data_IF_637484958968
#
_entry.id   IF_637484958968
#
_cell.length_a   1.000
_cell.length_b   1.000
_cell.length_c   1.000
_cell.angle_alpha   90.00
_cell.angle_beta   90.00
_cell.angle_gamma   90.00
#
_symmetry.space_group_name_H-M   'P 1'
#
loop_
_entity.id
_entity.type
_entity.pdbx_description
1 polymer ?
#
# COMPACT_ATOMS: atom_id res chain seq x y z
N UNK A 1 -24.37 -26.59 -6.89
CA UNK A 1 -23.65 -27.22 -5.88
C UNK A 1 -22.25 -26.15 -6.01
N UNK A 2 -21.64 -25.37 -5.64
CA UNK A 2 -22.36 -24.23 -4.89
C UNK A 2 -21.54 -23.14 -5.88
N UNK A 3 -22.12 -22.37 -6.50
CA UNK A 3 -20.82 -21.07 -6.65
C UNK A 3 -21.46 -20.12 -5.88
N UNK A 4 -21.55 -20.18 -4.70
CA UNK A 4 -21.60 -19.44 -3.35
C UNK A 4 -20.90 -19.58 -2.16
N UNK A 5 -20.23 -21.10 -2.51
CA UNK A 5 -19.00 -20.68 -1.52
C UNK A 5 -17.60 -20.61 -1.69
N UNK A 6 -17.44 -20.34 -3.20
CA UNK A 6 -15.67 -19.83 -3.76
C UNK A 6 -15.47 -18.49 -3.33
N UNK A 7 -16.96 -17.59 -2.72
CA UNK A 7 -16.96 -15.98 -3.27
C UNK A 7 -15.82 -15.58 -2.21
N UNK A 8 -15.63 -15.80 -0.96
CA UNK A 8 -14.71 -15.41 -0.10
C UNK A 8 -12.96 -15.61 0.65
N UNK A 9 -12.25 -15.84 0.19
CA UNK A 9 -11.03 -16.45 0.63
C UNK A 9 -10.32 -14.86 1.11
N UNK A 10 -10.72 -13.68 0.95
CA UNK A 10 -10.54 -12.21 1.61
C UNK A 10 -11.45 -11.96 2.66
N UNK A 11 -12.84 -12.37 3.07
CA UNK A 11 -13.95 -12.30 3.72
C UNK A 11 -13.98 -13.43 4.81
N UNK A 12 -13.13 -14.24 5.24
CA UNK A 12 -13.35 -15.03 6.07
C UNK A 12 -14.06 -14.98 7.28
N UNK A 13 -14.00 -16.59 8.23
CA UNK A 13 -14.49 -16.09 9.52
C UNK A 13 -13.84 -16.00 10.32
N UNK A 14 -12.23 -15.85 9.97
CA UNK A 14 -11.49 -15.55 10.96
C UNK A 14 -11.34 -14.07 11.16
N UNK A 15 -11.80 -13.26 9.95
CA UNK A 15 -11.66 -11.59 10.06
C UNK A 15 -13.31 -11.11 10.18
N UNK A 16 -13.63 -12.05 10.63
CA UNK A 16 -15.77 -11.37 10.81
C UNK A 16 -15.93 -10.77 11.47
N UNK A 17 -16.36 -9.55 11.58
CA UNK A 17 -16.59 -8.56 12.50
C UNK A 17 -17.93 -8.68 13.06
N UNK A 18 -18.40 -8.04 14.17
CA UNK A 18 -19.43 -8.26 15.09
C UNK A 18 -19.78 -6.85 15.59
N UNK A 19 -21.57 -6.76 16.32
CA UNK A 19 -21.49 -5.98 17.32
C UNK A 19 -21.08 -4.55 16.91
N UNK A 20 -21.13 -3.95 15.56
CA UNK A 20 -20.50 -2.51 15.43
C UNK A 20 -22.34 -2.06 14.77
N UNK A 21 -22.52 -0.64 15.45
CA UNK A 21 -23.79 -0.46 16.09
C UNK A 21 -23.55 0.99 14.85
N UNK A 22 -25.43 1.97 14.90
CA UNK A 22 -25.50 2.67 14.02
C UNK A 22 -24.57 4.01 14.49
N UNK A 23 -24.30 4.03 16.07
CA UNK A 23 -23.75 5.44 16.51
C UNK A 23 -22.09 4.69 16.45
N UNK A 24 -21.66 3.53 16.25
CA UNK A 24 -20.57 3.36 15.63
C UNK A 24 -19.98 4.30 14.38
N UNK A 25 -20.86 3.92 13.40
CA UNK A 25 -20.99 4.32 12.08
C UNK A 25 -20.79 5.96 12.12
N UNK A 26 -21.85 6.81 13.00
CA UNK A 26 -21.95 8.19 13.25
C UNK A 26 -20.91 8.79 13.70
N UNK A 27 -20.37 8.16 14.75
CA UNK A 27 -18.63 8.35 15.36
C UNK A 27 -17.63 8.52 14.38
N UNK A 28 -17.35 7.48 13.21
CA UNK A 28 -16.61 7.56 12.46
C UNK A 28 -16.51 8.24 11.09
N UNK A 29 -17.95 8.69 10.74
CA UNK A 29 -18.07 9.53 9.54
C UNK A 29 -17.54 10.61 9.29
N UNK A 30 -17.34 11.77 10.46
CA UNK A 30 -16.41 12.65 10.42
C UNK A 30 -14.80 12.35 10.03
N UNK A 31 -14.13 10.94 9.75
CA UNK A 31 -13.27 10.74 9.64
C UNK A 31 -13.20 10.14 8.23
N UNK A 32 -14.12 9.63 8.14
CA UNK A 32 -14.33 9.28 6.59
C UNK A 32 -14.44 10.40 5.61
N UNK A 33 -15.53 11.68 5.90
CA UNK A 33 -15.55 12.91 5.05
C UNK A 33 -14.09 13.19 5.14
N UNK A 34 -13.11 13.50 6.38
CA UNK A 34 -11.42 14.20 5.97
C UNK A 34 -11.26 13.21 5.30
N UNK A 35 -11.24 11.66 5.16
CA UNK A 35 -10.65 11.14 4.37
C UNK A 35 -10.82 11.05 2.46
N UNK A 36 -12.69 11.30 2.63
CA UNK A 36 -12.62 11.96 0.90
C UNK A 36 -12.53 13.20 0.39
N UNK A 37 -11.87 14.16 1.71
CA UNK A 37 -11.42 15.60 0.67
C UNK A 37 -9.49 15.14 1.02
N UNK A 38 -9.35 14.15 1.74
CA UNK A 38 -7.83 14.43 1.39
C UNK A 38 -7.59 13.39 0.02
N UNK A 39 -8.66 12.48 -0.39
CA UNK A 39 -8.42 11.78 -1.20
C UNK A 39 -8.51 13.01 -2.74
N UNK A 40 -9.08 14.10 -2.64
CA UNK A 40 -9.23 15.38 -3.68
C UNK A 40 -7.66 15.81 -3.79
N UNK A 41 -6.81 15.74 -3.00
CA UNK A 41 -5.89 16.35 -2.68
C UNK A 41 -4.34 15.43 -3.25
N UNK A 42 -4.85 14.29 -3.29
CA UNK A 42 -3.65 13.06 -3.72
C UNK A 42 -3.83 12.97 -5.28
N UNK A 43 -3.10 12.29 -5.55
CA UNK A 43 -2.90 11.69 -7.49
C UNK A 43 -3.24 9.95 -6.77
N UNK A 44 -3.40 9.48 -5.65
CA UNK A 44 -3.84 7.83 -5.20
C UNK A 44 -4.89 7.62 -4.97
N UNK A 45 -5.35 6.61 -5.40
CA UNK A 45 -6.34 6.16 -5.38
C UNK A 45 -6.56 5.71 -4.05
N UNK A 46 -7.87 5.79 -3.14
CA UNK A 46 -8.15 5.99 -1.61
C UNK A 46 -9.65 5.22 -1.88
N UNK A 47 -9.64 3.81 -0.98
CA UNK A 47 -11.07 3.58 -0.47
C UNK A 47 -10.79 3.15 0.77
N UNK A 48 -11.90 2.65 1.10
CA UNK A 48 -11.81 1.86 2.61
C UNK A 48 -12.85 0.90 2.79
N UNK A 49 -12.15 -0.29 3.65
CA UNK A 49 -12.65 -1.45 3.58
C UNK A 49 -13.43 -1.67 4.63
N UNK A 50 -14.51 -2.50 4.32
CA UNK A 50 -15.73 -2.25 6.03
C UNK A 50 -16.24 -3.83 6.43
N UNK A 51 -14.99 -4.32 7.14
CA UNK A 51 -15.28 -5.72 7.15
C UNK A 51 -16.60 -6.84 7.92
N UNK A 52 -17.38 -5.39 8.65
CA UNK A 52 -18.63 -5.66 8.95
C UNK A 52 -19.93 -6.18 8.23
N UNK A 53 -19.62 -5.23 7.23
CA UNK A 53 -20.59 -4.76 6.40
C UNK A 53 -20.41 -5.88 5.10
N UNK A 54 -18.61 -6.16 5.17
CA UNK A 54 -17.88 -6.99 3.94
C UNK A 54 -18.31 -6.69 2.70
N UNK A 55 -18.35 -4.93 2.45
CA UNK A 55 -17.70 -4.15 1.47
C UNK A 55 -17.00 -2.45 1.41
N UNK A 56 -17.01 -1.59 0.57
CA UNK A 56 -15.97 -0.58 0.80
C UNK A 56 -17.09 0.18 1.11
N UNK A 57 -16.69 1.03 2.34
CA UNK A 57 -17.44 1.88 2.79
C UNK A 57 -17.34 3.11 1.99
N UNK A 58 -16.03 3.46 0.90
CA UNK A 58 -15.99 4.74 0.39
C UNK A 58 -14.88 4.08 -0.88
N UNK A 59 -15.07 5.05 -1.75
CA UNK A 59 -14.06 4.37 -2.85
C UNK A 59 -13.80 6.12 -3.70
N UNK A 60 -12.50 6.11 -3.22
CA UNK A 60 -12.09 7.61 -4.47
C UNK A 60 -12.34 7.47 -5.97
N UNK A 61 -12.04 8.64 -7.07
CA UNK A 61 -12.46 8.67 -8.56
C UNK A 61 -11.41 8.35 -9.19
N UNK A 62 -10.45 8.06 -8.07
CA UNK A 62 -9.12 7.88 -9.06
C UNK A 62 -9.09 6.88 -10.08
N UNK A 63 -8.31 6.96 -11.28
CA UNK A 63 -8.49 6.34 -12.51
C UNK A 63 -7.73 4.83 -12.08
N UNK A 64 -6.68 5.32 -11.67
CA UNK A 64 -5.18 3.89 -11.35
C UNK A 64 -5.78 2.59 -10.86
N UNK A 65 -7.24 2.91 -9.79
CA UNK A 65 -7.70 1.87 -8.97
C UNK A 65 -9.01 1.32 -9.85
N UNK A 66 -9.68 2.17 -10.03
CA UNK A 66 -11.10 2.03 -11.24
C UNK A 66 -11.18 1.57 -12.30
N UNK A 67 -10.06 0.94 -13.14
CA UNK A 67 -9.81 0.26 -14.00
C UNK A 67 -10.57 1.13 -15.82
N UNK A 68 -10.68 1.99 -15.34
CA UNK A 68 -12.16 2.78 -16.17
C UNK A 68 -13.46 3.20 -15.82
N UNK A 69 -13.57 2.39 -15.07
CA UNK A 69 -15.12 2.08 -14.10
C UNK A 69 -15.27 3.33 -12.99
N UNK A 70 -16.75 3.98 -12.90
CA UNK A 70 -16.94 4.10 -11.78
C UNK A 70 -16.49 4.03 -10.59
N UNK A 71 -16.41 4.96 -9.15
CA UNK A 71 -16.45 4.46 -8.05
C UNK A 71 -17.68 3.29 -7.44
N UNK A 72 -18.89 4.19 -7.76
CA UNK A 72 -20.13 2.97 -7.70
C UNK A 72 -19.92 1.47 -7.70
N UNK A 73 -19.67 1.79 -9.58
CA UNK A 73 -19.46 0.31 -9.85
C UNK A 73 -18.99 -0.91 -9.26
N UNK A 74 -17.27 -0.31 -8.70
CA UNK A 74 -16.70 -1.29 -7.67
C UNK A 74 -17.39 -1.05 -6.09
N UNK A 75 -17.63 -0.26 -5.75
CA UNK A 75 -18.72 -0.51 -4.34
C UNK A 75 -19.75 -1.37 -4.63
N UNK A 76 -20.25 -1.52 -5.59
CA UNK A 76 -21.34 -2.64 -5.81
C UNK A 76 -20.69 -3.87 -6.36
N UNK A 77 -19.49 -4.23 -6.88
CA UNK A 77 -18.88 -5.47 -7.17
C UNK A 77 -18.21 -5.69 -6.02
N UNK A 78 -18.08 -4.62 -4.56
CA UNK A 78 -17.20 -5.24 -3.76
C UNK A 78 -16.00 -5.76 -3.81
N UNK A 79 -15.83 -6.96 -3.04
CA UNK A 79 -14.57 -7.70 -3.38
C UNK A 79 -13.91 -8.34 -4.79
N UNK A 80 -15.08 -8.87 -5.23
CA UNK A 80 -15.49 -9.53 -6.63
C UNK A 80 -14.62 -8.61 -7.87
N UNK A 81 -13.85 -7.13 -7.53
CA UNK A 81 -13.66 -6.42 -8.32
C UNK A 81 -12.38 -6.69 -8.38
N UNK A 82 -11.79 -7.36 -7.19
CA UNK A 82 -10.05 -7.72 -7.18
C UNK A 82 -10.36 -9.34 -7.92
N UNK A 83 -11.31 -9.84 -7.92
CA UNK A 83 -11.50 -11.41 -8.61
C UNK A 83 -10.95 -11.34 -9.92
N UNK A 84 -12.15 -10.29 -10.38
CA UNK A 84 -12.42 -9.71 -12.01
C UNK A 84 -11.03 -9.51 -12.44
N UNK A 85 -10.40 -7.82 -11.62
CA UNK A 85 -9.11 -7.21 -12.18
C UNK A 85 -7.83 -7.71 -12.05
N UNK A 86 -7.83 -8.41 -10.68
CA UNK A 86 -6.22 -9.04 -10.64
C UNK A 86 -6.02 -10.36 -11.55
N UNK A 87 -4.84 -10.75 -12.32
CA UNK A 87 -4.58 -11.65 -13.40
C UNK A 87 -4.76 -13.08 -12.28
N UNK A 88 -5.81 -14.21 -12.43
CA UNK A 88 -5.43 -15.47 -11.95
C UNK A 88 -4.72 -16.18 -11.46
N UNK A 89 -3.39 -15.56 -12.03
CA UNK A 89 -2.23 -16.30 -12.10
C UNK A 89 -1.84 -15.81 -10.70
N UNK A 90 -1.84 -14.75 -10.00
CA UNK A 90 -1.41 -13.50 -8.93
C UNK A 90 -2.96 -13.70 -7.75
N UNK A 91 -4.02 -14.65 -7.81
CA UNK A 91 -4.79 -14.59 -7.08
C UNK A 91 -4.59 -15.38 -5.90
N UNK A 92 -3.90 -16.75 -6.33
CA UNK A 92 -3.50 -17.90 -5.20
C UNK A 92 -2.38 -16.53 -4.26
N UNK A 93 -1.38 -15.88 -4.92
CA UNK A 93 -0.72 -14.97 -4.01
C UNK A 93 -1.61 -13.76 -2.81
N UNK A 94 -2.87 -13.12 -3.37
CA UNK A 94 -3.45 -12.51 -2.80
C UNK A 94 -4.25 -13.44 -1.31
N UNK A 95 -4.65 -14.56 -1.68
CA UNK A 95 -5.48 -15.38 -0.57
C UNK A 95 -4.26 -15.78 0.57
N UNK A 96 -3.04 -16.14 0.24
CA UNK A 96 -1.84 -16.64 0.97
C UNK A 96 -1.71 -15.35 1.85
N UNK A 97 -1.49 -14.27 0.64
CA UNK A 97 -0.91 -12.86 1.99
C UNK A 97 -2.29 -12.73 2.96
N UNK A 98 -3.64 -12.84 2.90
CA UNK A 98 -5.07 -12.44 3.52
C UNK A 98 -5.07 -13.32 5.05
N UNK A 99 -4.34 -14.41 4.70
CA UNK A 99 -3.74 -14.97 5.59
C UNK A 99 -2.91 -15.04 6.22
N UNK A 100 -1.64 -14.34 6.16
CA UNK A 100 -0.53 -14.16 6.78
C UNK A 100 -0.64 -12.70 7.56
N UNK A 101 -1.22 -11.98 6.72
CA UNK A 101 -1.47 -10.59 7.42
C UNK A 101 -2.07 -10.72 8.47
N UNK A 102 -3.29 -11.38 8.39
CA UNK A 102 -4.31 -11.99 9.27
C UNK A 102 -3.30 -12.16 10.80
N UNK A 103 -2.27 -13.11 11.08
CA UNK A 103 -1.66 -13.72 11.57
C UNK A 103 -0.72 -12.64 12.09
N UNK A 104 -0.16 -11.54 11.13
CA UNK A 104 1.00 -11.05 11.75
C UNK A 104 0.03 -9.75 12.51
N UNK A 105 -0.68 -9.28 11.73
CA UNK A 105 -1.69 -7.95 12.91
C UNK A 105 -2.28 -8.18 13.78
N UNK A 106 -3.21 -9.65 14.19
CA UNK A 106 -3.30 -10.34 15.16
C UNK A 106 -2.56 -10.44 16.50
N UNK A 107 -0.99 -10.47 16.27
CA UNK A 107 -0.17 -10.29 17.54
C UNK A 107 0.49 -9.69 17.61
N UNK A 108 -0.12 -8.08 16.99
CA UNK A 108 0.29 -6.98 17.48
C UNK A 108 -0.97 -6.71 18.43
N UNK A 109 -0.72 -5.73 19.83
CA UNK A 109 -1.23 -5.47 20.76
C UNK A 109 -2.26 -4.92 20.31
N UNK A 110 -4.06 -4.80 20.78
CA UNK A 110 -5.16 -4.16 19.72
C UNK A 110 -4.61 -2.72 20.22
N UNK A 111 -4.21 -2.13 21.09
CA UNK A 111 -3.81 -0.78 20.78
C UNK A 111 -2.66 -0.15 19.93
N UNK A 112 -2.31 -1.09 19.26
CA UNK A 112 -0.78 -0.44 18.12
C UNK A 112 -1.52 -1.02 16.96
N UNK A 113 -2.53 -1.60 16.41
CA UNK A 113 -3.05 -2.15 15.45
C UNK A 113 -2.65 -1.23 14.29
N UNK A 114 -3.64 -0.35 14.78
CA UNK A 114 -3.44 1.10 13.87
C UNK A 114 -2.55 2.22 13.50
N UNK A 115 -1.32 1.48 13.76
CA UNK A 115 -0.04 1.70 13.99
C UNK A 115 0.71 1.56 13.50
N UNK A 116 0.40 0.12 12.22
CA UNK A 116 0.76 -0.70 11.29
C UNK A 116 0.15 -0.58 9.40
N UNK A 117 1.11 -0.89 8.98
CA UNK A 117 0.57 -0.97 7.67
C UNK A 117 1.04 -1.75 7.00
N UNK A 118 0.11 -2.41 5.67
CA UNK A 118 0.72 -3.20 4.98
C UNK A 118 1.39 -2.99 3.70
N UNK A 119 2.16 -2.97 2.68
CA UNK A 119 2.75 -2.52 1.39
C UNK A 119 2.37 -3.96 0.83
N UNK A 120 2.00 -4.11 -0.67
CA UNK A 120 2.49 -5.21 -1.52
C UNK A 120 2.12 -4.97 -3.02
N UNK A 121 2.62 -5.12 -3.85
CA UNK A 121 2.70 -5.31 -4.88
C UNK A 121 1.97 -6.44 -5.82
N UNK A 122 0.46 -6.12 -6.70
CA UNK A 122 -0.10 -6.81 -7.90
C UNK A 122 -0.46 -6.16 -9.25
N UNK A 123 -0.87 -6.89 -10.17
CA UNK A 123 -0.68 -6.01 -11.48
C UNK A 123 -2.96 -5.92 -11.36
N UNK A 124 -3.27 -5.10 -11.71
CA UNK A 124 -4.59 -4.61 -12.21
C UNK A 124 -4.83 -4.90 -13.54
N UNK A 125 -6.05 -5.29 -14.21
CA UNK A 125 -6.08 -5.32 -15.18
C UNK A 125 -6.92 -4.36 -15.72
N UNK A 126 -6.76 -3.91 -17.05
CA UNK A 126 -7.28 -2.12 -17.46
C UNK A 126 -7.81 -2.80 -18.86
N UNK A 127 -8.61 -3.12 -19.44
CA UNK A 127 -8.68 -3.48 -20.87
C UNK A 127 -7.83 -4.75 -21.11
N UNK A 128 -6.95 -4.58 -22.06
CA UNK A 128 -5.81 -5.15 -22.70
C UNK A 128 -4.62 -4.84 -21.91
N UNK A 129 -4.43 -4.17 -20.95
CA UNK A 129 -3.40 -3.77 -20.51
C UNK A 129 -3.23 -4.37 -18.73
N UNK A 130 -1.87 -4.15 -18.72
CA UNK A 130 -2.00 -4.50 -17.36
C UNK A 130 -0.94 -3.83 -16.86
N UNK A 131 -1.33 -3.24 -15.13
CA UNK A 131 -1.08 -2.05 -14.78
C UNK A 131 -0.69 -2.68 -13.25
N UNK A 132 1.19 -2.48 -12.97
CA UNK A 132 1.17 -2.86 -11.72
C UNK A 132 1.27 -1.92 -10.83
N UNK A 133 0.24 -2.09 -9.89
CA UNK A 133 0.49 -1.19 -8.95
C UNK A 133 0.54 -1.40 -7.39
N UNK A 134 1.27 -0.53 -6.51
CA UNK A 134 1.34 -0.78 -4.72
C UNK A 134 0.16 -0.23 -4.18
N UNK A 135 -0.02 -1.02 -3.38
CA UNK A 135 -1.10 -1.15 -2.55
C UNK A 135 -0.67 -0.60 -0.80
N UNK A 136 -1.04 -0.13 -0.09
CA UNK A 136 -0.76 0.33 0.92
C UNK A 136 -2.41 0.25 1.73
N UNK A 137 -2.20 -0.60 3.26
CA UNK A 137 -3.42 -0.43 3.91
C UNK A 137 -2.83 -0.96 5.13
N UNK A 138 -4.04 0.26 5.78
CA UNK A 138 -3.64 0.18 7.55
C UNK A 138 -5.02 0.16 8.67
N UNK A 139 -5.34 -0.22 9.33
CA UNK A 139 -6.16 -0.49 10.16
C UNK A 139 -6.71 1.08 10.69
N UNK A 140 -8.01 1.49 9.88
CA UNK A 140 -8.59 3.04 10.74
C UNK A 140 -9.55 2.62 12.17
N UNK A 141 -10.12 1.74 12.49
CA UNK A 141 -11.16 1.59 13.14
C UNK A 141 -11.04 -0.03 13.62
N UNK A 142 -10.87 0.16 15.06
CA UNK A 142 -11.17 -1.18 15.74
C UNK A 142 -12.31 -1.50 16.32
N UNK A 143 -12.93 -2.26 16.39
CA UNK A 143 -14.31 -2.74 17.36
C UNK A 143 -13.82 -2.37 19.09
N UNK A 144 -14.57 -2.54 19.85
CA UNK A 144 -14.45 -2.63 21.59
C UNK A 144 -13.22 -3.82 21.69
N UNK A 145 -13.97 -4.98 20.89
CA UNK A 145 -12.96 -6.19 21.58
C UNK A 145 -11.49 -6.28 20.47
N UNK A 146 -11.32 -5.07 20.36
CA UNK A 146 -9.92 -5.15 19.11
C UNK A 146 -9.83 -5.52 18.00
N UNK A 147 -10.96 -6.45 17.33
CA UNK A 147 -11.05 -6.78 16.24
C UNK A 147 -10.94 -5.66 15.02
N UNK A 148 -10.12 -5.83 13.91
CA UNK A 148 -10.12 -4.69 12.94
C UNK A 148 -11.23 -4.52 12.30
N UNK A 149 -12.13 -3.49 12.07
CA UNK A 149 -13.31 -3.13 11.72
C UNK A 149 -13.65 -2.36 10.62
N UNK A 150 -12.49 -1.17 10.45
CA UNK A 150 -12.37 -0.54 9.38
C UNK A 150 -10.89 -0.61 8.93
N UNK A 151 -10.43 -0.44 7.63
CA UNK A 151 -9.38 -0.46 6.50
C UNK A 151 -9.17 0.31 5.60
N UNK A 152 -8.19 1.25 6.00
CA UNK A 152 -8.01 2.46 4.66
C UNK A 152 -6.92 1.92 3.94
N UNK A 153 -7.32 2.17 2.64
CA UNK A 153 -6.18 1.75 1.60
C UNK A 153 -6.25 2.44 0.55
N UNK A 154 -4.85 2.37 0.53
CA UNK A 154 -4.32 3.36 -1.10
C UNK A 154 -3.81 2.41 -2.39
N UNK A 155 -3.59 3.14 -3.04
CA UNK A 155 -3.24 2.45 -4.83
C UNK A 155 -2.50 3.22 -5.32
N UNK A 156 -0.90 3.37 -5.73
CA UNK A 156 -0.48 3.69 -6.79
C UNK A 156 0.65 3.26 -7.53
N UNK A 157 1.54 3.80 -8.66
CA UNK A 157 1.64 3.01 -9.27
C UNK A 157 3.26 2.46 -8.60
N UNK A 158 3.13 0.67 -8.79
CA UNK A 158 4.46 0.25 -8.06
C UNK A 158 5.59 0.48 -8.50
N UNK A 159 6.59 0.89 -7.34
CA UNK A 159 7.95 1.30 -7.62
C UNK A 159 8.71 -0.36 -7.99
N UNK A 160 8.17 -1.33 -8.08
CA UNK A 160 8.63 -2.41 -8.86
C UNK A 160 8.37 -3.14 -9.96
N UNK A 161 8.97 -3.64 -10.33
CA UNK A 161 8.96 -4.38 -11.79
C UNK A 161 8.11 -5.63 -11.69
N UNK A 162 8.10 -6.08 -10.67
CA UNK A 162 7.14 -7.14 -10.57
C UNK A 162 5.84 -7.72 -9.21
N UNK A 163 5.11 -8.47 -9.06
CA UNK A 163 4.47 -8.42 -7.96
C UNK A 163 4.54 -9.32 -6.85
N UNK A 164 4.10 -9.04 -5.71
CA UNK A 164 4.71 -9.25 -4.49
C UNK A 164 5.61 -8.27 -3.74
N UNK A 165 6.54 -8.77 -3.06
CA UNK A 165 7.10 -7.67 -2.53
C UNK A 165 6.18 -7.30 -0.89
N UNK A 166 5.92 -8.01 -0.58
CA UNK A 166 4.72 -7.92 0.40
C UNK A 166 5.80 -7.49 2.16
N UNK A 167 5.26 -6.17 2.71
CA UNK A 167 5.85 -5.94 3.72
C UNK A 167 4.87 -5.51 4.65
N UNK A 168 5.58 -5.82 5.72
CA UNK A 168 4.32 -5.12 7.18
C UNK A 168 5.00 -4.43 7.91
N UNK A 169 4.59 -3.00 8.42
CA UNK A 169 5.28 -2.16 9.17
C UNK A 169 4.61 -1.44 10.33
N UNK A 170 5.60 -1.79 11.48
CA UNK A 170 5.38 -1.59 12.93
C UNK A 170 5.75 -0.11 13.64
N UNK A 171 4.82 0.90 12.96
CA UNK A 171 5.40 2.30 12.83
C UNK A 171 5.94 2.26 14.64
N UNK A 172 5.20 1.73 15.96
CA UNK A 172 5.19 1.76 17.12
C UNK A 172 6.68 1.77 17.46
N UNK A 173 7.26 0.39 16.92
CA UNK A 173 8.45 -0.22 17.24
C UNK A 173 9.60 0.54 16.09
N UNK A 174 9.00 0.42 14.99
CA UNK A 174 9.69 1.05 13.79
C UNK A 174 10.57 -0.01 13.21
N UNK A 175 9.93 -1.07 13.40
CA UNK A 175 9.97 -2.48 12.81
C UNK A 175 9.70 -2.59 11.29
N UNK A 176 10.20 -3.34 10.31
CA UNK A 176 9.70 -3.18 8.83
C UNK A 176 9.72 -5.17 8.79
N UNK A 177 8.64 -5.76 8.23
CA UNK A 177 8.69 -7.42 8.25
C UNK A 177 8.69 -7.30 6.68
N UNK A 178 9.23 -8.57 5.66
CA UNK A 178 9.29 -8.71 5.03
C UNK A 178 8.40 -10.03 4.73
N UNK A 179 7.61 -10.50 4.25
CA UNK A 179 6.89 -11.84 3.77
C UNK A 179 7.37 -12.71 2.47
N UNK A 180 7.92 -13.66 2.72
CA UNK A 180 8.75 -14.43 1.58
C UNK A 180 7.34 -15.50 0.85
N UNK A 181 6.97 -15.67 0.25
CA UNK A 181 6.19 -15.98 -0.73
C UNK A 181 6.47 -17.21 -0.88
N UNK A 182 8.20 -17.96 -1.37
CA UNK A 182 8.38 -19.03 -1.02
C UNK A 182 8.50 -19.61 0.00
N UNK A 183 9.15 -19.41 1.25
CA UNK A 183 9.77 -19.77 2.43
C UNK A 183 8.06 -19.60 3.20
N UNK A 184 6.92 -18.77 3.37
CA UNK A 184 5.73 -18.74 3.66
C UNK A 184 6.30 -17.87 5.30
N UNK A 185 6.99 -16.95 5.37
CA UNK A 185 7.19 -16.85 7.04
C UNK A 185 8.14 -15.00 6.86
N UNK A 186 7.26 -14.47 8.10
CA UNK A 186 7.76 -13.04 7.91
C UNK A 186 9.53 -13.03 8.67
N UNK A 187 10.16 -12.11 7.90
CA UNK A 187 11.55 -11.99 8.13
C UNK A 187 12.05 -10.51 8.77
N UNK A 188 12.72 -10.26 9.38
CA UNK A 188 13.42 -8.72 9.66
C UNK A 188 14.11 -7.97 8.44
N UNK A 189 13.33 -6.99 8.21
CA UNK A 189 13.93 -6.15 7.16
C UNK A 189 14.94 -5.17 7.81
N UNK A 190 16.13 -4.85 7.52
CA UNK A 190 16.54 -3.04 7.86
C UNK A 190 16.21 -1.86 6.91
N UNK A 191 15.37 -0.94 7.84
CA UNK A 191 15.00 -0.13 7.37
C UNK A 191 15.77 0.58 6.23
N UNK A 192 15.41 1.15 4.89
CA UNK A 192 16.22 1.86 4.51
C UNK A 192 16.33 3.31 4.50
N UNK A 193 18.32 3.82 5.03
CA UNK A 193 18.28 5.24 5.08
C UNK A 193 18.92 5.70 4.39
N UNK A 194 18.29 6.88 3.83
CA UNK A 194 19.48 7.57 3.19
C UNK A 194 19.88 8.69 3.90
N UNK A 195 21.28 9.08 3.81
CA UNK A 195 21.73 10.20 4.27
C UNK A 195 21.45 11.85 3.92
N UNK A 196 21.65 12.53 4.61
CA UNK A 196 21.05 14.41 4.07
C UNK A 196 21.37 14.21 2.72
N UNK A 197 22.83 14.34 1.94
CA UNK A 197 23.04 14.43 1.13
C UNK A 197 22.62 14.02 0.00
N UNK A 198 22.30 12.58 -0.18
CA UNK A 198 21.89 11.38 -0.88
C UNK A 198 20.19 11.65 -1.36
N UNK A 199 19.44 12.49 -0.21
CA UNK A 199 17.95 12.91 -0.05
C UNK A 199 18.57 14.17 -1.02
N UNK A 200 18.84 15.01 -0.62
CA UNK A 200 19.26 16.26 -1.17
C UNK A 200 19.19 15.98 -2.72
N UNK A 201 20.39 15.32 -3.40
CA UNK A 201 20.17 14.68 -4.69
C UNK A 201 19.23 14.03 -5.63
N UNK A 202 18.27 13.21 -4.52
CA UNK A 202 16.51 13.11 -4.92
C UNK A 202 16.15 14.38 -5.38
N UNK A 203 16.02 15.20 -4.35
CA UNK A 203 14.90 16.29 -4.57
C UNK A 203 15.47 17.08 -5.42
N UNK A 204 16.70 17.42 -5.51
CA UNK A 204 16.90 18.36 -6.90
C UNK A 204 16.76 17.58 -8.66
N UNK A 205 17.20 16.49 -8.33
CA UNK A 205 16.45 15.31 -9.26
C UNK A 205 15.31 15.63 -9.54
N UNK A 206 14.40 15.04 -8.50
CA UNK A 206 12.82 15.01 -8.77
C UNK A 206 12.13 16.54 -9.48
N UNK A 207 13.11 17.47 -9.08
CA UNK A 207 13.16 18.91 -9.61
C UNK A 207 13.69 19.27 -11.28
N UNK A 208 14.32 18.17 -11.51
CA UNK A 208 14.87 18.56 -12.93
C UNK A 208 16.26 18.65 -13.24
N UNK A 209 17.02 18.87 -12.11
CA UNK A 209 18.59 19.52 -12.43
C UNK A 209 19.12 18.69 -12.78
N UNK A 210 20.26 18.59 -13.73
CA UNK A 210 21.33 17.62 -14.42
C UNK A 210 22.26 17.85 -13.08
N UNK A 211 22.68 16.92 -13.15
CA UNK A 211 24.24 16.35 -11.94
C UNK A 211 25.11 17.53 -12.03
N UNK A 212 25.33 18.20 -13.09
CA UNK A 212 26.34 19.54 -12.86
C UNK A 212 25.76 20.13 -12.53
N UNK A 213 24.28 20.85 -12.56
CA UNK A 213 23.58 21.67 -12.03
C UNK A 213 23.26 21.50 -10.38
N UNK A 214 23.18 20.38 -10.05
CA UNK A 214 23.24 19.56 -9.10
C UNK A 214 24.44 19.27 -7.69
N UNK A 215 25.69 19.64 -8.86
CA UNK A 215 26.99 19.40 -7.83
C UNK A 215 27.18 21.53 -8.05
N UNK A 216 26.82 22.32 -8.43
CA UNK A 216 26.75 23.55 -8.04
C UNK A 216 26.15 23.93 -7.27
N UNK A 217 24.68 23.30 -7.09
CA UNK A 217 23.95 23.69 -5.84
C UNK A 217 24.30 23.19 -4.93
N UNK A 218 24.72 22.11 -4.97
CA UNK A 218 25.26 21.62 -3.40
C UNK A 218 26.65 21.73 -2.75
N UNK A 219 27.17 22.52 -3.97
CA UNK A 219 28.76 22.96 -3.53
C UNK A 219 29.68 21.81 -3.06
N UNK A 220 29.77 20.55 -4.08
CA UNK A 220 30.16 19.67 -4.22
C UNK A 220 30.79 19.46 -5.75
N UNK A 221 31.91 18.47 -5.71
CA UNK A 221 32.37 18.06 -7.17
C UNK A 221 31.38 17.48 -7.49
N UNK A 222 31.46 17.11 -8.89
CA UNK A 222 30.48 16.65 -10.16
C UNK A 222 30.60 14.77 -9.25
N UNK A 223 32.07 14.33 -9.37
CA UNK A 223 32.16 13.16 -8.88
C UNK A 223 31.63 12.66 -7.62
N UNK A 224 31.93 13.94 -6.47
CA UNK A 224 30.95 13.66 -5.27
C UNK A 224 29.81 13.71 -5.67
N UNK A 225 28.71 14.28 -6.53
CA UNK A 225 27.40 13.78 -6.51
C UNK A 225 27.21 12.55 -7.29
N UNK A 226 28.03 12.28 -8.05
CA UNK A 226 27.97 10.65 -9.09
C UNK A 226 28.27 9.96 -8.34
N UNK A 227 29.34 9.95 -7.06
CA UNK A 227 29.17 9.26 -5.71
C UNK A 227 27.48 8.73 -5.70
N UNK A 228 27.26 9.93 -4.71
CA UNK A 228 25.74 10.03 -4.03
C UNK A 228 24.85 9.23 -4.59
N UNK A 229 24.55 9.34 -6.09
CA UNK A 229 23.79 8.77 -6.79
C UNK A 229 23.95 7.23 -6.50
N UNK A 230 25.28 6.86 -6.97
CA UNK A 230 25.66 5.40 -6.72
C UNK A 230 25.03 4.76 -5.98
N UNK A 231 25.46 5.37 -4.63
CA UNK A 231 24.87 4.98 -3.42
C UNK A 231 23.68 4.92 -2.97
N UNK A 232 22.51 5.90 -3.82
CA UNK A 232 21.12 5.79 -3.84
C UNK A 232 20.55 4.58 -4.60
N UNK A 233 21.34 4.50 -5.79
CA UNK A 233 21.12 3.32 -7.00
C UNK A 233 21.07 1.93 -6.02
N UNK A 234 22.41 1.45 -5.61
CA UNK A 234 22.57 0.46 -3.99
C UNK A 234 21.89 0.19 -3.52
N UNK A 235 21.60 0.98 -2.73
CA UNK A 235 20.71 1.01 -0.97
C UNK A 235 19.32 1.00 -1.66
N UNK A 236 18.89 1.60 -2.88
CA UNK A 236 17.11 1.27 -3.04
C UNK A 236 17.12 -0.34 -4.42
N UNK A 237 18.60 -0.67 -4.55
CA UNK A 237 17.88 -1.29 -5.53
C UNK A 237 17.50 -1.44 -7.03
N UNK A 238 17.77 -0.05 -7.53
CA UNK A 238 17.22 0.85 -8.64
C UNK A 238 18.63 1.33 -9.67
N UNK A 239 18.10 0.66 -10.71
CA UNK A 239 19.11 1.47 -11.71
C UNK A 239 19.02 2.93 -12.72
N UNK A 240 17.48 3.40 -12.71
CA UNK A 240 17.84 4.95 -12.89
C UNK A 240 17.29 5.86 -11.90
N UNK A 241 17.49 7.18 -12.25
CA UNK A 241 16.66 8.22 -11.46
C UNK A 241 15.54 8.45 -11.23
N UNK A 242 14.42 7.69 -12.07
CA UNK A 242 12.81 7.48 -12.15
C UNK A 242 12.82 6.25 -11.24
N UNK A 243 13.47 5.04 -11.12
CA UNK A 243 13.18 4.29 -10.23
C UNK A 243 13.31 4.77 -8.79
N UNK A 244 14.22 5.30 -9.04
CA UNK A 244 15.02 5.97 -6.92
C UNK A 244 13.67 6.71 -7.06
N UNK A 245 13.52 7.63 -7.61
CA UNK A 245 12.03 9.18 -7.12
C UNK A 245 10.88 8.03 -7.07
N UNK A 246 10.51 7.01 -7.86
CA UNK A 246 9.24 6.30 -7.28
C UNK A 246 9.38 5.48 -6.38
N UNK A 247 10.64 4.98 -6.04
CA UNK A 247 10.96 4.30 -5.17
C UNK A 247 10.95 5.33 -3.61
N UNK A 248 11.74 6.32 -3.65
CA UNK A 248 12.01 7.13 -2.49
C UNK A 248 10.57 7.63 -2.05
N UNK A 249 9.78 8.24 -3.46
CA UNK A 249 8.17 8.59 -2.61
C UNK A 249 7.45 8.12 -2.48
N UNK A 250 7.44 6.07 -2.41
CA UNK A 250 6.85 5.71 -2.18
C UNK A 250 6.80 5.01 -0.36
N UNK A 251 8.31 4.79 -0.56
CA UNK A 251 8.70 4.39 1.26
C UNK A 251 8.58 5.66 1.93
N UNK A 252 8.62 7.14 1.73
CA UNK A 252 8.48 8.32 2.25
C UNK A 252 10.04 8.29 2.47
N UNK A 253 10.90 8.45 1.69
CA UNK A 253 12.12 8.56 2.06
C UNK A 253 12.85 10.23 1.28
N UNK A 254 11.83 10.64 0.40
CA UNK A 254 11.82 12.13 0.40
C UNK A 254 9.90 12.62 0.44
#
# INVERSE_FOLDING_TARGET
MNDMEQATTFFTMANSVKGVTQADYQRIMPCVEAMKSFARTTHKSIYIIDFYKRNFLYVSGSPTLLCGMKASVMQEMGYDFFRTHVPEEEQPMLDRLNQAVYEVIYSVPAEHRCECMLSFNFHLRHDDRLILVNHKSTPMALTKDGAIWLVMATVSISPHKTPGHIEFFQFYMRERLEYSLETGRWNNRTTIELRPEEQQVLILSAQGYTMKEISEQMLRSFDTVKFYRRQIFRKLGVQSVAEALTFATNYGLI
#
